data_IF_710088781326
#
_entry.id   IF_710088781326
#
_cell.length_a   1.000
_cell.length_b   1.000
_cell.length_c   1.000
_cell.angle_alpha   90.00
_cell.angle_beta   90.00
_cell.angle_gamma   90.00
#
_symmetry.space_group_name_H-M   'P 1'
#
loop_
_entity.id
_entity.type
_entity.pdbx_description
1 polymer ?
#
# COMPACT_ATOMS: atom_id res chain seq x y z
N UNK A 1 -37.50 -98.06 -5.73
CA UNK A 1 -36.15 -97.44 -5.41
C UNK A 1 -35.44 -96.19 -6.39
N UNK A 2 -36.54 -95.77 -7.72
CA UNK A 2 -36.51 -95.07 -9.00
C UNK A 2 -37.28 -93.84 -8.30
N UNK A 3 -37.96 -93.64 -7.51
CA UNK A 3 -38.79 -92.57 -7.34
C UNK A 3 -37.78 -91.83 -6.27
N UNK A 4 -37.25 -92.17 -5.12
CA UNK A 4 -36.28 -92.29 -4.15
C UNK A 4 -34.68 -91.48 -4.59
N UNK A 5 -34.45 -91.82 -5.85
CA UNK A 5 -33.26 -91.27 -6.79
C UNK A 5 -34.00 -89.96 -7.16
N UNK A 6 -34.95 -89.86 -8.17
CA UNK A 6 -35.64 -89.08 -8.55
C UNK A 6 -35.66 -88.01 -7.29
N UNK A 7 -36.04 -87.92 -6.30
CA UNK A 7 -36.16 -86.33 -4.83
C UNK A 7 -35.09 -86.44 -4.79
N UNK A 8 -34.15 -87.23 -4.46
CA UNK A 8 -32.41 -86.71 -4.18
C UNK A 8 -31.88 -85.61 -4.97
N UNK A 9 -31.87 -85.93 -6.03
CA UNK A 9 -31.45 -85.26 -7.77
C UNK A 9 -32.47 -83.89 -7.81
N UNK A 10 -33.48 -83.88 -7.58
CA UNK A 10 -34.32 -82.62 -7.51
C UNK A 10 -34.01 -81.77 -5.94
N UNK A 11 -34.07 -83.01 -4.69
CA UNK A 11 -33.63 -81.44 -3.76
C UNK A 11 -32.01 -81.12 -3.81
N UNK A 12 -31.76 -81.69 -4.15
CA UNK A 12 -30.32 -81.23 -4.60
C UNK A 12 -30.16 -80.22 -5.50
N UNK A 13 -31.10 -80.29 -6.77
CA UNK A 13 -30.81 -79.26 -7.59
C UNK A 13 -31.54 -78.01 -6.97
N UNK A 14 -32.71 -78.13 -6.25
CA UNK A 14 -33.17 -77.05 -5.93
C UNK A 14 -32.77 -76.15 -4.36
N UNK A 15 -31.95 -77.19 -3.80
CA UNK A 15 -30.67 -76.41 -2.73
C UNK A 15 -30.10 -75.76 -3.69
N UNK A 16 -28.92 -76.19 -4.70
CA UNK A 16 -27.90 -75.62 -5.52
C UNK A 16 -28.75 -74.13 -5.88
N UNK A 17 -29.72 -74.41 -6.61
CA UNK A 17 -30.79 -73.13 -7.12
C UNK A 17 -30.54 -72.06 -6.27
N UNK A 18 -31.35 -72.42 -4.82
CA UNK A 18 -31.50 -71.30 -3.63
C UNK A 18 -29.96 -70.53 -3.04
N UNK A 19 -28.74 -71.27 -2.91
CA UNK A 19 -27.43 -71.18 -2.75
C UNK A 19 -27.02 -70.22 -3.69
N UNK A 20 -27.38 -70.43 -4.93
CA UNK A 20 -26.99 -69.74 -6.23
C UNK A 20 -27.39 -68.01 -6.10
N UNK A 21 -29.14 -68.43 -5.86
CA UNK A 21 -30.12 -67.37 -5.96
C UNK A 21 -29.54 -66.26 -4.37
N UNK A 22 -29.49 -66.74 -3.48
CA UNK A 22 -28.96 -66.24 -2.49
C UNK A 22 -26.94 -65.29 -2.70
N UNK A 23 -26.65 -66.14 -2.92
CA UNK A 23 -24.96 -65.72 -3.54
C UNK A 23 -25.33 -64.52 -4.28
N UNK A 24 -26.03 -64.69 -5.44
CA UNK A 24 -26.14 -63.49 -6.39
C UNK A 24 -27.37 -62.44 -5.92
N UNK A 25 -27.65 -62.64 -4.80
CA UNK A 25 -28.15 -61.56 -4.15
C UNK A 25 -27.31 -60.56 -2.93
N UNK A 26 -26.57 -61.71 -2.48
CA UNK A 26 -25.77 -60.97 -1.75
C UNK A 26 -24.22 -60.22 -2.40
N UNK A 27 -23.81 -60.88 -3.89
CA UNK A 27 -23.27 -60.10 -4.47
C UNK A 27 -23.28 -59.03 -5.09
N UNK A 28 -24.87 -58.60 -5.73
CA UNK A 28 -25.21 -57.51 -6.03
C UNK A 28 -25.47 -56.42 -4.81
N UNK A 29 -26.03 -56.76 -3.05
CA UNK A 29 -25.95 -55.89 -2.37
C UNK A 29 -24.57 -55.45 -1.88
N UNK A 30 -23.42 -55.97 -2.59
CA UNK A 30 -22.24 -55.56 -1.46
C UNK A 30 -20.96 -54.91 -2.83
N UNK A 31 -21.96 -55.11 -4.29
CA UNK A 31 -21.34 -54.22 -5.31
C UNK A 31 -22.12 -52.96 -5.40
N UNK A 32 -23.75 -53.04 -4.79
CA UNK A 32 -24.39 -51.83 -4.41
C UNK A 32 -23.42 -51.25 -3.50
N UNK A 33 -23.32 -51.87 -2.26
CA UNK A 33 -22.71 -51.04 -0.69
C UNK A 33 -21.10 -50.74 -1.70
N UNK A 34 -20.66 -51.04 -2.28
CA UNK A 34 -19.30 -50.63 -2.62
C UNK A 34 -19.33 -49.25 -3.12
N UNK A 35 -20.24 -49.42 -4.27
CA UNK A 35 -20.71 -48.14 -4.88
C UNK A 35 -21.04 -47.01 -3.94
N UNK A 36 -21.82 -47.41 -3.48
CA UNK A 36 -22.66 -46.34 -2.40
C UNK A 36 -21.25 -45.60 -1.38
N UNK A 37 -20.32 -46.41 -1.29
CA UNK A 37 -19.06 -46.12 -0.63
C UNK A 37 -18.47 -45.36 -1.41
N UNK A 38 -17.83 -45.55 -2.35
CA UNK A 38 -17.14 -44.58 -3.46
C UNK A 38 -18.48 -43.43 -3.57
N UNK A 39 -19.19 -43.36 -3.70
CA UNK A 39 -19.72 -42.03 -3.69
C UNK A 39 -19.92 -41.23 -2.41
N UNK A 40 -20.16 -41.93 -1.31
CA UNK A 40 -19.49 -41.32 0.24
C UNK A 40 -18.40 -40.71 0.19
N UNK A 41 -16.82 -41.20 -0.19
CA UNK A 41 -15.85 -40.91 -0.60
C UNK A 41 -15.61 -39.52 -1.28
N UNK A 42 -16.20 -39.54 -2.76
CA UNK A 42 -16.25 -38.59 -3.07
C UNK A 42 -16.96 -37.45 -3.00
N UNK A 43 -18.18 -37.16 -2.08
CA UNK A 43 -18.85 -36.48 -1.18
C UNK A 43 -17.78 -35.80 0.35
N UNK A 44 -17.43 -36.93 0.43
CA UNK A 44 -16.10 -36.17 1.99
C UNK A 44 -15.02 -35.63 1.21
N UNK A 45 -14.72 -36.21 -0.24
CA UNK A 45 -13.23 -35.34 -0.89
C UNK A 45 -13.76 -34.28 -1.33
N UNK A 46 -14.75 -33.83 -1.69
CA UNK A 46 -15.39 -32.69 -2.27
C UNK A 46 -15.53 -31.59 -0.66
N UNK A 47 -16.05 -32.15 -0.13
CA UNK A 47 -15.91 -31.57 1.36
C UNK A 47 -15.02 -30.91 2.15
N UNK A 48 -14.18 -31.72 1.66
CA UNK A 48 -12.81 -31.03 2.44
C UNK A 48 -12.10 -30.27 1.45
N UNK A 49 -12.25 -30.24 0.05
CA UNK A 49 -11.77 -29.04 -0.56
C UNK A 49 -12.71 -27.87 -0.74
N UNK A 50 -13.56 -28.10 -0.02
CA UNK A 50 -14.14 -26.83 -0.35
C UNK A 50 -13.64 -25.83 1.21
N UNK A 51 -13.98 -27.00 2.52
CA UNK A 51 -12.93 -26.57 3.56
C UNK A 51 -11.76 -26.02 3.56
N UNK A 52 -10.81 -26.39 2.62
CA UNK A 52 -9.32 -25.87 2.10
C UNK A 52 -9.72 -24.43 1.61
N UNK A 53 -10.49 -24.24 0.35
CA UNK A 53 -10.81 -23.19 0.13
C UNK A 53 -11.02 -22.01 1.26
N UNK A 54 -12.17 -22.48 1.86
CA UNK A 54 -12.60 -21.57 2.84
C UNK A 54 -11.77 -21.06 4.01
N UNK A 55 -11.00 -22.13 4.19
CA UNK A 55 -9.20 -21.79 5.17
C UNK A 55 -8.58 -20.91 4.48
N UNK A 56 -8.17 -20.56 3.11
CA UNK A 56 -7.68 -19.86 2.14
C UNK A 56 -8.39 -18.46 2.18
N UNK A 57 -9.41 -18.65 2.08
CA UNK A 57 -10.22 -17.34 2.50
C UNK A 57 -10.10 -16.02 3.07
N UNK A 58 -10.03 -16.91 4.03
CA UNK A 58 -10.49 -16.58 5.93
C UNK A 58 -8.64 -15.82 6.03
N UNK A 59 -7.72 -16.93 5.53
CA UNK A 59 -6.30 -16.45 5.89
C UNK A 59 -5.74 -15.13 4.89
N UNK A 60 -6.50 -15.32 3.23
CA UNK A 60 -6.99 -13.83 2.88
C UNK A 60 -7.14 -12.46 3.12
N UNK A 61 -8.82 -12.94 3.95
CA UNK A 61 -9.69 -11.90 4.71
C UNK A 61 -8.23 -11.36 6.01
N UNK A 62 -7.84 -12.46 6.81
CA UNK A 62 -6.65 -11.77 7.81
C UNK A 62 -5.86 -10.94 7.18
N UNK A 63 -5.17 -11.01 6.13
CA UNK A 63 -3.81 -10.75 5.12
C UNK A 63 -4.43 -9.42 5.00
N UNK A 64 -5.72 -9.31 4.31
CA UNK A 64 -6.35 -8.01 3.32
C UNK A 64 -6.90 -6.75 5.06
N UNK A 65 -7.21 -7.46 6.14
CA UNK A 65 -7.04 -6.42 7.06
C UNK A 65 -5.87 -5.84 7.94
N UNK A 66 -5.34 -6.78 8.06
CA UNK A 66 -3.48 -6.32 8.17
C UNK A 66 -3.12 -4.75 7.61
N UNK A 67 -3.21 -5.46 6.14
CA UNK A 67 -2.81 -4.43 5.15
C UNK A 67 -3.25 -3.15 5.08
N UNK A 68 -4.71 -3.49 5.07
CA UNK A 68 -5.55 -1.99 5.53
C UNK A 68 -5.20 -1.13 6.80
N UNK A 69 -4.84 -1.87 7.83
CA UNK A 69 -4.87 -0.95 9.24
C UNK A 69 -3.00 -0.52 8.57
N UNK A 70 -2.23 -1.35 7.84
CA UNK A 70 -0.99 -0.90 7.76
C UNK A 70 -0.80 0.31 6.50
N UNK A 71 -1.85 0.49 5.81
CA UNK A 71 -2.48 1.30 4.71
C UNK A 71 -2.50 2.73 5.89
N UNK A 72 -3.23 2.71 6.62
CA UNK A 72 -4.24 3.60 7.57
C UNK A 72 -2.86 4.35 8.32
N UNK A 73 -2.29 3.77 8.82
CA UNK A 73 -0.65 4.18 9.77
C UNK A 73 -0.23 4.84 8.74
N UNK A 74 0.21 3.93 7.43
CA UNK A 74 1.03 5.06 6.58
C UNK A 74 0.33 6.24 5.94
N UNK A 75 -1.03 6.82 5.87
CA UNK A 75 -1.28 8.02 5.26
C UNK A 75 -1.31 8.79 6.66
N UNK A 76 -1.46 8.39 8.20
CA UNK A 76 -1.31 9.47 9.40
C UNK A 76 -0.02 9.63 8.91
N UNK A 77 0.88 9.19 8.82
CA UNK A 77 2.50 9.40 8.76
C UNK A 77 2.27 10.33 8.36
N UNK A 78 1.79 10.24 6.50
CA UNK A 78 2.21 11.05 5.57
C UNK A 78 1.62 12.39 5.53
N UNK A 79 0.11 12.41 5.93
CA UNK A 79 -0.10 13.55 6.69
C UNK A 79 0.07 14.25 7.54
N UNK A 80 1.04 13.22 8.82
CA UNK A 80 1.76 14.18 9.84
C UNK A 80 3.11 15.09 9.36
N UNK A 81 3.96 14.25 8.03
CA UNK A 81 4.87 14.88 7.47
C UNK A 81 4.96 15.70 6.12
N UNK A 82 3.58 15.76 5.57
CA UNK A 82 3.29 16.99 5.40
C UNK A 82 2.68 18.07 5.90
N UNK A 83 2.46 18.01 7.22
CA UNK A 83 2.15 19.29 8.12
C UNK A 83 3.18 19.62 8.69
N UNK A 84 4.58 18.92 8.29
CA UNK A 84 5.54 19.59 9.35
C UNK A 84 6.20 20.22 8.30
N UNK A 85 6.01 19.53 6.93
CA UNK A 85 7.06 20.49 5.82
C UNK A 85 6.58 21.77 5.32
N UNK A 86 5.15 21.93 5.77
CA UNK A 86 4.25 23.30 5.53
C UNK A 86 4.52 24.62 7.02
N UNK A 87 5.32 23.24 7.50
CA UNK A 87 5.33 24.45 8.97
C UNK A 87 6.85 25.17 9.01
N UNK A 88 7.64 24.14 8.47
CA UNK A 88 9.02 24.00 8.20
C UNK A 88 9.52 25.21 6.74
N UNK A 89 7.92 25.34 6.33
CA UNK A 89 8.27 26.30 4.93
C UNK A 89 7.94 27.54 5.74
N UNK A 90 6.98 27.62 6.87
CA UNK A 90 6.41 28.84 7.11
C UNK A 90 7.62 29.45 8.05
N UNK A 91 8.38 28.63 9.14
CA UNK A 91 9.42 28.88 9.62
C UNK A 91 10.41 29.43 8.86
N UNK A 92 11.01 28.57 7.75
CA UNK A 92 12.29 29.31 7.02
C UNK A 92 11.64 30.30 6.52
N UNK A 93 10.06 31.25 6.11
CA UNK A 93 10.16 32.31 5.70
C UNK A 93 9.93 33.13 6.33
N UNK A 94 9.30 32.79 8.10
CA UNK A 94 9.65 33.87 8.50
C UNK A 94 11.17 33.86 8.99
N UNK A 95 12.15 33.42 9.22
CA UNK A 95 13.63 33.35 9.36
C UNK A 95 14.02 34.34 8.24
N UNK A 96 13.95 33.75 7.29
CA UNK A 96 14.43 34.93 6.46
C UNK A 96 13.55 35.71 6.27
N UNK A 97 12.35 36.38 6.28
CA UNK A 97 11.80 37.60 6.61
C UNK A 97 12.84 38.47 7.80
N UNK A 98 12.83 37.41 8.91
CA UNK A 98 13.60 38.02 10.36
C UNK A 98 14.47 38.65 9.96
N UNK A 99 15.78 37.70 9.21
CA UNK A 99 17.35 38.41 8.72
C UNK A 99 16.64 39.04 7.62
N UNK A 100 16.51 39.56 6.95
CA UNK A 100 16.27 40.38 5.95
C UNK A 100 15.69 41.60 6.53
N UNK A 101 14.84 41.77 7.85
CA UNK A 101 14.55 43.37 8.34
C UNK A 101 15.46 43.29 9.20
N UNK A 102 16.66 42.84 9.61
CA UNK A 102 17.51 43.38 10.09
C UNK A 102 18.67 43.81 9.08
N UNK A 103 18.76 43.67 8.25
CA UNK A 103 19.07 44.48 6.91
C UNK A 103 18.85 45.84 6.66
N UNK A 104 17.48 46.26 6.85
CA UNK A 104 16.42 47.12 6.32
C UNK A 104 17.48 48.12 7.05
N UNK A 105 17.66 49.42 6.91
CA UNK A 105 18.34 50.89 7.12
C UNK A 105 19.79 50.79 7.75
N UNK A 106 20.45 49.59 7.13
CA UNK A 106 21.73 49.46 7.00
C UNK A 106 22.31 50.16 5.51
N UNK A 107 23.14 51.55 5.96
CA UNK A 107 23.67 52.38 5.19
C UNK A 107 25.40 51.80 4.58
N UNK A 108 25.12 51.53 3.22
CA UNK A 108 26.60 51.43 2.75
C UNK A 108 27.21 52.47 2.33
N UNK A 109 28.96 52.66 2.22
CA UNK A 109 29.32 53.84 1.96
C UNK A 109 29.70 53.41 -0.06
N UNK A 110 29.61 52.72 -0.15
CA UNK A 110 30.27 52.10 -0.85
C UNK A 110 29.17 50.61 -1.80
N UNK A 111 28.44 50.40 -2.68
CA UNK A 111 27.51 49.17 -2.78
C UNK A 111 27.53 48.64 -4.76
N UNK A 112 28.69 48.08 -4.30
CA UNK A 112 29.11 47.28 -5.71
C UNK A 112 28.23 46.93 -6.57
N UNK A 113 27.75 46.27 -7.77
CA UNK A 113 27.08 45.60 -8.37
C UNK A 113 27.49 44.54 -9.38
N UNK A 114 27.15 43.65 -9.58
CA UNK A 114 27.49 42.36 -10.28
C UNK A 114 28.09 42.80 -11.29
N UNK A 115 27.55 44.05 -12.16
CA UNK A 115 28.44 44.69 -13.15
C UNK A 115 29.44 45.66 -13.19
N UNK A 116 30.02 45.92 -11.76
CA UNK A 116 31.08 46.85 -11.61
C UNK A 116 30.76 47.86 -11.06
N UNK A 117 29.55 48.54 -11.65
CA UNK A 117 28.84 49.70 -11.15
C UNK A 117 29.14 49.81 -9.36
N UNK A 118 29.15 51.58 -9.40
CA UNK A 118 29.49 51.76 -7.75
C UNK A 118 27.84 52.68 -7.35
N UNK A 119 27.30 52.14 -6.49
CA UNK A 119 26.05 53.55 -5.41
C UNK A 119 26.72 53.38 -4.53
N UNK A 120 26.87 55.08 -4.30
CA UNK A 120 27.40 55.80 -3.40
C UNK A 120 26.44 56.20 -2.17
N UNK A 121 27.16 55.78 -0.82
CA UNK A 121 25.68 56.33 0.55
C UNK A 121 24.65 55.88 0.24
N UNK A 122 24.60 54.26 -0.02
CA UNK A 122 23.43 53.55 -0.24
C UNK A 122 22.85 52.73 0.94
N UNK A 123 21.30 53.62 1.56
CA UNK A 123 20.45 53.60 2.50
C UNK A 123 19.68 52.05 1.57
N UNK A 124 19.77 51.03 2.70
CA UNK A 124 18.49 49.79 2.31
C UNK A 124 17.20 49.72 2.56
N UNK A 125 16.24 50.10 1.92
CA UNK A 125 14.62 50.33 2.75
C UNK A 125 13.79 49.02 2.72
N UNK A 126 13.99 48.56 1.58
CA UNK A 126 13.32 47.34 1.79
C UNK A 126 13.79 45.91 1.16
N UNK A 127 14.27 44.87 1.56
CA UNK A 127 14.44 43.56 0.83
C UNK A 127 13.49 42.59 0.77
N UNK A 128 12.80 41.92 -0.56
CA UNK A 128 12.07 41.36 -0.60
C UNK A 128 12.52 40.10 -1.19
N UNK A 129 11.72 39.17 -1.99
CA UNK A 129 11.94 37.82 -2.66
C UNK A 129 12.64 38.43 -3.94
N UNK A 130 12.26 39.65 -4.08
CA UNK A 130 12.28 40.04 -5.65
C UNK A 130 13.18 40.90 -5.96
N UNK A 131 13.99 41.46 -5.15
CA UNK A 131 15.12 42.05 -5.14
C UNK A 131 15.43 43.31 -3.63
N UNK A 132 16.40 43.60 -3.63
CA UNK A 132 16.85 44.71 -2.42
C UNK A 132 16.61 46.11 -2.85
N UNK A 133 15.02 46.88 -2.74
CA UNK A 133 15.13 48.56 -2.46
C UNK A 133 16.19 48.99 -1.68
N UNK A 134 17.00 50.09 -2.52
CA UNK A 134 18.03 50.86 -2.00
C UNK A 134 17.36 52.21 -2.29
N UNK A 135 17.91 53.66 -1.23
CA UNK A 135 17.76 54.69 -1.44
C UNK A 135 19.47 55.63 -1.81
N UNK A 136 19.33 56.10 -2.57
CA UNK A 136 20.39 56.88 -3.18
C UNK A 136 20.52 58.30 -3.84
N UNK A 137 21.62 59.12 -3.69
CA UNK A 137 21.51 60.61 -4.14
C UNK A 137 20.24 60.77 -5.40
N UNK A 138 20.08 59.59 -6.41
CA UNK A 138 19.72 59.66 -7.55
C UNK A 138 17.85 59.25 -7.34
N UNK A 139 18.04 58.45 -6.09
CA UNK A 139 16.41 58.51 -5.52
C UNK A 139 16.71 56.94 -5.49
N UNK A 140 15.29 56.09 -5.05
CA UNK A 140 14.78 54.97 -5.11
C UNK A 140 15.02 54.37 -5.73
N UNK A 141 16.13 53.01 -5.70
CA UNK A 141 16.54 51.59 -6.93
C UNK A 141 15.85 50.24 -6.64
N UNK A 142 15.02 49.52 -7.25
CA UNK A 142 15.36 48.23 -7.10
C UNK A 142 15.90 47.19 -7.71
N UNK A 143 17.01 47.04 -6.91
CA UNK A 143 18.21 45.98 -7.44
C UNK A 143 17.29 44.08 -7.53
N UNK A 144 17.83 43.82 -8.72
CA UNK A 144 17.37 42.31 -8.64
C UNK A 144 18.76 41.55 -8.25
N UNK A 145 18.00 39.95 -7.67
CA UNK A 145 19.17 39.52 -7.28
C UNK A 145 20.33 38.57 -8.04
N UNK A 146 20.00 38.97 -9.18
CA UNK A 146 21.10 38.80 -10.62
C UNK A 146 22.11 40.03 -10.62
N UNK A 147 21.59 41.24 -10.38
CA UNK A 147 22.76 42.46 -9.79
C UNK A 147 23.31 42.41 -8.77
N UNK A 148 23.14 41.59 -7.82
CA UNK A 148 24.03 41.43 -6.55
C UNK A 148 25.21 40.67 -7.34
N UNK A 149 26.22 41.15 -6.08
CA UNK A 149 27.81 40.65 -6.12
C UNK A 149 27.32 38.79 -5.14
N UNK A 150 27.93 38.24 -5.17
CA UNK A 150 27.96 36.76 -4.67
C UNK A 150 27.73 36.97 -2.85
N UNK A 151 28.78 38.10 -2.42
CA UNK A 151 28.92 38.20 -1.30
C UNK A 151 27.40 39.32 -0.88
N UNK A 152 26.76 39.85 -1.69
CA UNK A 152 25.29 40.90 -1.19
C UNK A 152 24.78 39.92 -1.37
N UNK A 153 24.52 39.01 -2.27
CA UNK A 153 23.32 37.80 -2.13
C UNK A 153 23.69 36.92 -1.31
N UNK A 154 24.50 36.96 -0.41
CA UNK A 154 24.07 35.88 0.38
C UNK A 154 24.35 36.78 2.21
N UNK A 155 24.37 38.13 1.99
CA UNK A 155 23.98 38.79 3.11
C UNK A 155 22.26 39.24 2.87
N UNK A 156 21.70 39.49 1.39
CA UNK A 156 20.05 39.07 1.31
C UNK A 156 19.49 38.46 1.45
N UNK A 157 19.87 37.11 1.29
CA UNK A 157 18.57 35.99 0.71
C UNK A 157 19.32 34.66 1.39
N UNK A 158 20.44 34.67 1.94
CA UNK A 158 20.80 33.55 2.45
C UNK A 158 20.89 33.85 4.12
#
# INVERSE_FOLDING_TARGET
>A
MKNLLALIIFASAVAGWYFYDQFKKMKAGLDEAVKNIEAYEGTVAGRRAEMQAIIGALELQKKVEFRKAEVAALKTKADQARAETVNLGREKVAAVTEARQKQVGRVFTEFVLADGRKLLNVRVTKVDNTGVAVTSASGVTKLRPSELTPEMRALFFY
#
